data_IF_790657908282
#
_entry.id   IF_790657908282
#
_cell.length_a   1.000
_cell.length_b   1.000
_cell.length_c   1.000
_cell.angle_alpha   90.00
_cell.angle_beta   90.00
_cell.angle_gamma   90.00
#
_symmetry.space_group_name_H-M   'P 1'
#
loop_
_entity.id
_entity.type
_entity.pdbx_description
1 polymer ?
#
# COMPACT_ATOMS: atom_id res chain seq x y z
N UNK A 1 -16.83 11.04 19.54
CA UNK A 1 -15.40 9.74 18.51
C UNK A 1 -16.62 8.62 19.13
N UNK A 2 -16.85 7.38 18.15
CA UNK A 2 -17.00 6.18 18.83
C UNK A 2 -15.50 5.47 19.61
N UNK A 3 -15.84 4.95 20.74
CA UNK A 3 -14.75 4.44 21.36
C UNK A 3 -13.85 3.00 21.00
N UNK A 4 -12.67 3.35 21.05
CA UNK A 4 -11.76 2.74 20.36
C UNK A 4 -11.36 1.55 20.75
N UNK A 5 -11.91 1.53 21.73
CA UNK A 5 -11.73 0.20 22.72
C UNK A 5 -12.96 -0.28 22.70
N UNK A 6 -13.22 -1.97 23.16
CA UNK A 6 -13.79 -2.65 24.09
C UNK A 6 -14.70 -1.95 25.31
N UNK A 7 -15.80 -1.57 25.05
CA UNK A 7 -16.83 -1.62 26.53
C UNK A 7 -16.99 -2.94 27.85
N UNK A 8 -15.26 -3.15 27.76
CA UNK A 8 -14.89 -4.44 28.82
C UNK A 8 -13.90 -4.42 29.55
N UNK A 9 -14.07 -4.96 30.78
CA UNK A 9 -12.88 -5.03 31.67
C UNK A 9 -11.38 -5.22 31.03
N UNK A 10 -10.46 -4.51 31.42
CA UNK A 10 -9.07 -4.69 31.21
C UNK A 10 -8.73 -6.00 31.30
N UNK A 11 -7.70 -6.45 30.28
CA UNK A 11 -7.16 -7.81 30.05
C UNK A 11 -6.43 -8.01 31.10
N UNK A 12 -5.94 -8.80 31.75
CA UNK A 12 -4.64 -9.12 32.63
C UNK A 12 -3.48 -8.38 31.84
N UNK A 13 -2.97 -7.83 32.75
CA UNK A 13 -1.72 -6.84 32.73
C UNK A 13 -2.19 -5.47 32.43
N UNK A 14 -3.78 -4.96 32.42
CA UNK A 14 -4.05 -3.69 32.61
C UNK A 14 -4.34 -3.30 31.45
N UNK A 15 -4.07 -3.37 29.78
CA UNK A 15 -3.89 -3.73 28.69
C UNK A 15 -5.63 -3.37 28.18
N UNK A 16 -5.73 -2.51 27.12
CA UNK A 16 -7.52 -2.30 27.07
C UNK A 16 -7.80 -2.87 25.32
N UNK A 17 -8.89 -3.53 25.24
CA UNK A 17 -9.25 -3.99 23.81
C UNK A 17 -9.33 -3.64 22.95
N UNK A 18 -8.80 -3.93 21.69
CA UNK A 18 -9.38 -2.69 20.48
C UNK A 18 -11.04 -3.34 20.56
N UNK A 19 -11.57 -2.63 20.26
CA UNK A 19 -13.15 -2.88 19.17
C UNK A 19 -12.76 -3.74 17.89
N UNK A 20 -13.54 -4.47 17.40
CA UNK A 20 -13.62 -5.34 16.41
C UNK A 20 -13.36 -4.08 14.91
N UNK A 21 -14.28 -2.99 15.27
CA UNK A 21 -14.54 -2.09 14.72
C UNK A 21 -12.75 -1.23 13.70
N UNK A 22 -12.40 -0.82 14.98
CA UNK A 22 -11.00 -0.52 14.79
C UNK A 22 -10.21 -1.36 14.15
N UNK A 23 -10.22 -2.94 14.66
CA UNK A 23 -8.99 -3.97 13.74
C UNK A 23 -9.83 -4.36 12.43
N UNK A 24 -10.80 -3.97 12.18
CA UNK A 24 -11.25 -3.82 10.54
C UNK A 24 -10.72 -2.83 9.71
N UNK A 25 -11.19 -1.59 10.50
CA UNK A 25 -10.54 0.00 9.92
C UNK A 25 -9.21 -0.65 9.68
N UNK A 26 -7.70 -1.04 10.60
CA UNK A 26 -6.70 -1.13 10.68
C UNK A 26 -6.25 -2.29 9.12
N UNK A 27 -7.48 -3.42 8.95
CA UNK A 27 -6.85 -4.18 8.13
C UNK A 27 -7.26 -3.59 6.58
N UNK A 28 -8.44 -3.05 6.55
CA UNK A 28 -9.38 -2.35 5.48
C UNK A 28 -7.97 -1.53 5.21
N UNK A 29 -7.36 -0.35 5.33
CA UNK A 29 -6.13 0.40 5.82
C UNK A 29 -4.67 -0.70 5.01
N UNK A 30 -4.51 -1.39 5.44
CA UNK A 30 -3.38 -2.14 5.40
C UNK A 30 -3.38 -2.89 3.82
N UNK A 31 -5.17 -2.90 3.56
CA UNK A 31 -5.25 -3.98 2.34
C UNK A 31 -4.95 -2.08 1.28
N UNK A 32 -5.81 -1.61 1.15
CA UNK A 32 -5.82 -0.58 0.27
C UNK A 32 -4.13 0.07 0.31
N UNK A 33 -3.19 0.28 1.19
CA UNK A 33 -1.92 0.52 0.89
C UNK A 33 -1.36 -0.94 0.02
N UNK A 34 -1.65 -1.48 0.45
CA UNK A 34 -1.02 -2.55 -0.46
C UNK A 34 -0.99 -3.10 -1.87
N UNK A 35 -2.66 -2.32 -2.27
CA UNK A 35 -2.65 -2.45 -3.49
C UNK A 35 -2.19 -1.02 -4.27
N UNK A 36 -2.59 -0.03 -4.01
CA UNK A 36 -1.61 1.12 -4.21
C UNK A 36 -0.12 1.19 -4.02
N UNK A 37 0.41 0.50 -3.03
CA UNK A 37 2.16 -0.02 -3.79
C UNK A 37 2.21 -0.85 -5.13
N UNK A 38 1.43 -1.75 -4.63
CA UNK A 38 1.46 -2.66 -6.11
C UNK A 38 0.99 -1.88 -7.58
N UNK A 39 0.53 -1.26 -7.46
CA UNK A 39 -0.34 -0.37 -8.48
C UNK A 39 1.16 0.86 -9.61
N UNK A 40 1.54 1.36 -8.16
CA UNK A 40 2.51 2.21 -8.09
C UNK A 40 4.13 1.32 -8.81
N UNK A 41 4.41 0.13 -8.28
CA UNK A 41 5.55 -0.37 -8.52
C UNK A 41 4.76 -0.90 -9.91
N UNK A 42 3.73 -1.21 -10.23
CA UNK A 42 3.81 -1.75 -11.96
C UNK A 42 3.72 -0.43 -12.91
N UNK A 43 3.43 0.71 -12.10
CA UNK A 43 3.61 1.93 -12.98
C UNK A 43 5.61 2.14 -13.15
N UNK A 44 5.92 2.57 -12.26
CA UNK A 44 7.06 2.46 -12.39
C UNK A 44 7.61 1.28 -13.24
N UNK A 45 7.22 0.43 -13.13
CA UNK A 45 8.25 -0.91 -14.32
C UNK A 45 7.57 -0.34 -15.94
N UNK A 46 6.99 -0.26 -15.75
CA UNK A 46 5.99 0.22 -16.89
C UNK A 46 6.83 1.60 -17.58
N UNK A 47 6.81 2.57 -16.45
CA UNK A 47 7.81 4.00 -17.17
C UNK A 47 9.34 3.30 -17.39
N UNK A 48 9.73 3.19 -17.11
CA UNK A 48 11.19 2.11 -16.97
C UNK A 48 11.07 1.75 -18.30
N UNK A 49 10.59 0.85 -18.33
CA UNK A 49 10.52 0.52 -19.58
C UNK A 49 10.42 0.95 -21.09
N UNK A 50 9.32 1.72 -20.57
CA UNK A 50 9.20 3.02 -22.00
C UNK A 50 10.39 3.53 -22.36
N UNK A 51 11.29 4.36 -20.93
CA UNK A 51 12.10 4.85 -21.04
C UNK A 51 12.93 4.44 -22.00
N UNK A 52 13.77 2.88 -21.48
CA UNK A 52 14.40 2.41 -22.22
C UNK A 52 14.64 1.50 -23.58
N UNK A 53 12.95 1.63 -24.00
CA UNK A 53 12.25 1.26 -25.30
C UNK A 53 12.81 2.36 -26.43
N UNK A 54 12.70 3.67 -26.03
CA UNK A 54 12.97 5.08 -26.48
C UNK A 54 14.10 5.49 -26.92
N UNK A 55 15.08 5.28 -25.77
CA UNK A 55 16.41 5.48 -25.57
C UNK A 55 17.04 4.14 -26.69
N UNK A 56 16.61 3.29 -26.91
CA UNK A 56 17.24 2.44 -27.89
C UNK A 56 16.79 2.65 -29.26
N UNK A 57 15.67 3.45 -29.57
CA UNK A 57 14.82 3.72 -30.74
C UNK A 57 15.96 4.71 -31.15
N UNK A 58 15.86 5.71 -30.37
CA UNK A 58 16.89 6.68 -30.73
C UNK A 58 18.34 6.25 -30.99
N UNK A 59 19.11 5.86 -30.13
CA UNK A 59 20.48 5.21 -30.36
C UNK A 59 20.29 3.96 -31.86
N UNK A 60 19.28 3.16 -32.20
CA UNK A 60 19.38 2.93 -33.87
C UNK A 60 18.80 3.89 -34.57
N UNK A 61 18.17 4.92 -34.56
CA UNK A 61 18.01 5.77 -36.02
C UNK A 61 19.20 6.46 -36.04
N UNK A 62 20.29 6.58 -34.63
CA UNK A 62 21.56 7.69 -35.02
C UNK A 62 22.70 6.50 -36.08
N UNK A 63 22.30 5.34 -35.67
CA UNK A 63 23.21 4.29 -36.71
C UNK A 63 23.40 3.65 -37.63
N UNK A 64 22.10 4.74 -38.42
CA UNK A 64 22.27 4.67 -39.99
C UNK A 64 22.54 6.38 -40.62
#
# INVERSE_FOLDING_TARGET
MENWYENCPKMQGGNYIYSDKVVILVHIIVSFFRIGLRQTVGFIKGYLQQIGRDLQLFTSIKKV
#
